data_IF_934384408637
#
_entry.id   IF_934384408637
#
_cell.length_a   1.000
_cell.length_b   1.000
_cell.length_c   1.000
_cell.angle_alpha   90.00
_cell.angle_beta   90.00
_cell.angle_gamma   90.00
#
_symmetry.space_group_name_H-M   'P 1'
#
loop_
_entity.id
_entity.type
_entity.pdbx_description
1 polymer ?
#
# COMPACT_ATOMS: atom_id res chain seq x y z
N UNK A 1 -4.41 -17.62 -4.00
CA UNK A 1 -5.57 -16.88 -4.43
C UNK A 1 -5.96 -17.84 -5.63
N UNK A 2 -5.59 -18.31 -6.35
CA UNK A 2 -6.16 -18.71 -7.57
C UNK A 2 -6.80 -19.74 -7.97
N UNK A 3 -6.59 -20.42 -6.45
CA UNK A 3 -7.43 -22.40 -6.52
C UNK A 3 -9.03 -21.76 -5.07
N UNK A 4 -8.69 -19.91 -4.89
CA UNK A 4 -9.90 -19.70 -4.09
C UNK A 4 -11.12 -18.42 -4.45
N UNK A 5 -10.81 -18.32 -5.46
CA UNK A 5 -11.14 -16.81 -6.27
C UNK A 5 -12.56 -16.38 -6.12
N UNK A 6 -13.56 -17.50 -5.53
CA UNK A 6 -14.72 -17.36 -5.58
C UNK A 6 -15.19 -17.17 -4.06
N UNK A 7 -14.11 -17.41 -2.98
CA UNK A 7 -13.91 -17.21 -1.91
C UNK A 7 -13.43 -15.75 -1.46
N UNK A 8 -12.05 -14.96 -2.19
CA UNK A 8 -11.57 -13.88 -1.91
C UNK A 8 -10.43 -13.82 -2.99
N UNK A 9 -10.91 -12.06 -3.75
CA UNK A 9 -9.73 -11.81 -4.44
C UNK A 9 -9.28 -10.19 -4.61
N UNK A 10 -8.00 -10.09 -5.20
CA UNK A 10 -7.85 -8.77 -4.70
C UNK A 10 -6.96 -7.91 -6.55
N UNK A 11 -7.35 -6.94 -6.31
CA UNK A 11 -6.44 -6.41 -7.60
C UNK A 11 -4.79 -7.11 -7.96
N UNK A 12 -4.11 -6.73 -6.56
CA UNK A 12 -2.47 -6.88 -6.67
C UNK A 12 -1.97 -6.72 -5.45
N UNK A 13 -0.56 -7.91 -5.58
CA UNK A 13 -0.19 -8.35 -4.46
C UNK A 13 1.26 -7.37 -4.27
N UNK A 14 1.67 -6.93 -3.06
CA UNK A 14 2.80 -6.13 -3.21
C UNK A 14 3.85 -6.73 -2.10
N UNK A 15 4.88 -6.60 -2.59
CA UNK A 15 5.84 -7.70 -1.43
C UNK A 15 7.21 -6.59 -1.34
N UNK A 16 8.20 -6.85 -0.97
CA UNK A 16 9.54 -5.96 -0.73
C UNK A 16 10.18 -6.14 -2.41
N UNK A 17 10.03 -6.79 -3.26
CA UNK A 17 10.68 -6.65 -4.60
C UNK A 17 9.43 -6.40 -5.91
N UNK A 18 8.62 -6.62 -5.36
CA UNK A 18 7.48 -6.46 -6.51
C UNK A 18 6.06 -6.27 -6.51
N UNK A 19 5.95 -5.61 -7.47
CA UNK A 19 3.72 -5.44 -7.49
C UNK A 19 3.52 -6.03 -8.65
N UNK A 20 2.41 -6.80 -8.11
CA UNK A 20 2.32 -7.91 -8.60
C UNK A 20 0.49 -8.02 -9.02
N UNK A 21 0.19 -6.66 -10.00
CA UNK A 21 -1.42 -6.81 -10.71
C UNK A 21 -1.86 -8.19 -11.07
N UNK A 22 -2.72 -8.90 -10.61
CA UNK A 22 -3.56 -10.10 -11.15
C UNK A 22 -4.99 -9.83 -11.64
N UNK A 23 -5.28 -8.57 -11.19
CA UNK A 23 -6.90 -8.05 -11.65
C UNK A 23 -6.83 -6.95 -12.78
N UNK A 24 -7.45 -6.71 -13.39
CA UNK A 24 -7.59 -4.88 -13.74
C UNK A 24 -8.76 -4.40 -12.94
N UNK A 25 -7.93 -3.54 -12.74
CA UNK A 25 -8.50 -2.57 -11.93
C UNK A 25 -9.63 -1.23 -11.98
N UNK A 26 -10.25 -1.91 -13.46
CA UNK A 26 -11.54 -1.52 -13.73
C UNK A 26 -12.87 -2.08 -13.24
N UNK A 27 -12.56 -3.45 -12.89
CA UNK A 27 -13.07 -4.54 -12.36
C UNK A 27 -13.44 -4.67 -10.80
N UNK A 28 -14.55 -5.09 -10.41
CA UNK A 28 -14.97 -5.06 -8.51
C UNK A 28 -14.08 -6.79 -8.51
N UNK A 29 -13.86 -6.91 -7.22
CA UNK A 29 -13.07 -7.60 -6.59
C UNK A 29 -13.69 -8.19 -4.71
N UNK A 30 -13.75 -9.20 -4.72
CA UNK A 30 -14.25 -9.94 -3.64
C UNK A 30 -13.56 -10.13 -2.16
N UNK A 31 -12.54 -8.78 -2.11
CA UNK A 31 -11.44 -8.96 -0.75
C UNK A 31 -11.44 -8.37 0.35
N UNK A 32 -12.87 -7.26 0.22
CA UNK A 32 -12.64 -5.98 1.69
C UNK A 32 -14.34 -6.15 1.90
N UNK A 33 -15.22 -6.96 1.97
CA UNK A 33 -16.57 -7.07 2.00
C UNK A 33 -17.55 -6.07 0.79
N UNK A 34 -18.84 -6.93 1.08
CA UNK A 34 -19.63 -6.51 0.16
C UNK A 34 -20.05 -4.72 -0.29
N UNK A 35 -19.26 -3.97 0.38
CA UNK A 35 -19.72 -2.18 0.29
C UNK A 35 -18.28 -1.83 0.29
N UNK A 36 -17.34 -2.36 0.29
CA UNK A 36 -16.05 -2.04 0.06
C UNK A 36 -15.71 -2.37 -1.81
N UNK A 37 -16.43 -3.70 -2.19
CA UNK A 37 -16.13 -4.51 -3.18
C UNK A 37 -16.28 -3.51 -4.07
N UNK A 38 -17.55 -2.56 -3.94
CA UNK A 38 -18.29 -1.43 -4.66
C UNK A 38 -17.54 -0.60 -5.23
N UNK A 39 -16.62 -0.28 -4.49
CA UNK A 39 -16.07 1.09 -4.12
C UNK A 39 -14.75 1.14 -4.66
N UNK A 40 -13.78 0.10 -4.11
CA UNK A 40 -12.50 0.54 -3.66
C UNK A 40 -11.31 -0.45 -4.71
N UNK A 41 -10.12 -0.17 -4.82
CA UNK A 41 -9.14 -0.77 -5.87
C UNK A 41 -8.54 -1.66 -4.50
N UNK A 42 -8.46 -2.80 -4.11
CA UNK A 42 -7.67 -3.40 -3.09
C UNK A 42 -6.70 -4.59 -3.76
N UNK A 43 -5.64 -4.49 -2.45
CA UNK A 43 -4.26 -5.03 -2.99
C UNK A 43 -3.88 -5.46 -1.48
N UNK A 44 -2.82 -6.27 -1.47
CA UNK A 44 -2.70 -6.67 -0.20
C UNK A 44 -0.67 -6.65 -0.08
N UNK A 45 -0.75 -6.21 0.86
CA UNK A 45 0.59 -6.38 1.77
C UNK A 45 1.37 -8.09 1.68
N UNK A 46 2.11 -8.83 1.66
CA UNK A 46 2.59 -9.87 1.59
C UNK A 46 3.53 -9.85 2.94
N UNK A 47 3.47 -10.62 3.97
CA UNK A 47 4.04 -10.42 5.43
C UNK A 47 5.08 -10.70 5.12
N UNK A 48 6.60 -9.86 6.02
CA UNK A 48 8.03 -10.43 5.76
C UNK A 48 8.81 -10.96 7.39
N UNK A 49 9.53 -11.59 7.49
CA UNK A 49 10.23 -12.09 7.77
C UNK A 49 11.29 -11.23 8.68
N UNK A 50 11.80 -10.41 8.08
CA UNK A 50 12.67 -9.27 8.73
C UNK A 50 12.19 -7.43 8.25
N UNK A 51 12.61 -6.81 9.05
CA UNK A 51 12.75 -5.38 9.14
C UNK A 51 13.20 -4.98 7.91
N UNK A 52 14.22 -5.02 6.93
CA UNK A 52 14.14 -4.92 6.21
C UNK A 52 13.45 -5.05 4.78
N UNK A 53 13.21 -5.94 5.07
CA UNK A 53 11.95 -6.58 3.99
C UNK A 53 10.93 -5.65 3.88
N UNK A 54 10.34 -5.80 5.43
CA UNK A 54 8.79 -4.90 5.12
C UNK A 54 9.05 -3.65 5.37
N UNK A 55 10.42 -2.82 5.41
CA UNK A 55 10.62 -1.22 5.00
C UNK A 55 10.24 -1.34 3.41
N UNK A 56 10.88 -2.37 2.84
CA UNK A 56 10.95 -2.41 1.61
C UNK A 56 9.77 -2.93 0.64
N UNK A 57 8.85 -3.27 1.11
CA UNK A 57 7.60 -3.68 0.94
C UNK A 57 6.32 -2.44 1.24
N UNK A 58 6.57 -1.42 2.91
CA UNK A 58 5.86 -0.57 2.69
C UNK A 58 6.02 0.13 2.04
N UNK A 59 7.37 0.81 1.26
CA UNK A 59 7.58 1.60 0.06
C UNK A 59 7.23 1.40 -1.13
N UNK A 60 7.05 -0.09 -1.52
CA UNK A 60 6.74 0.13 -2.87
C UNK A 60 5.17 -0.25 -2.84
N UNK A 61 3.99 -0.67 -1.49
CA UNK A 61 2.74 -0.26 -1.14
C UNK A 61 2.58 1.23 -1.51
N UNK A 62 2.77 1.72 -0.52
CA UNK A 62 3.43 3.08 -0.79
C UNK A 62 3.11 3.86 -1.91
N UNK A 63 4.19 3.42 -2.81
CA UNK A 63 3.93 4.32 -4.23
C UNK A 63 3.12 3.91 -5.17
N UNK A 64 2.91 2.47 -4.82
CA UNK A 64 0.96 1.72 -5.60
C UNK A 64 0.35 2.08 -4.87
N UNK A 65 -0.11 2.73 -3.97
CA UNK A 65 -1.21 3.56 -3.63
C UNK A 65 -1.61 5.11 -4.58
N UNK A 66 -0.13 6.11 -3.82
CA UNK A 66 0.10 7.23 -4.93
C UNK A 66 0.30 6.97 -6.50
N UNK A 67 0.48 5.92 -7.13
CA UNK A 67 0.46 5.72 -8.26
C UNK A 67 -1.38 5.92 -8.59
N UNK A 68 -1.76 4.93 -7.66
CA UNK A 68 -3.25 4.57 -8.42
C UNK A 68 -3.99 5.76 -8.57
N UNK A 69 -3.72 6.45 -7.28
CA UNK A 69 -4.39 7.80 -6.95
C UNK A 69 -4.12 8.33 -7.99
N UNK A 70 -2.78 9.05 -8.39
CA UNK A 70 -2.57 9.80 -9.93
C UNK A 70 -3.08 8.99 -10.80
N UNK A 71 -3.08 7.76 -11.33
CA UNK A 71 -4.04 7.19 -12.31
C UNK A 71 -5.23 7.62 -12.80
N UNK A 72 -6.22 7.55 -11.42
CA UNK A 72 -7.22 7.53 -11.60
C UNK A 72 -7.66 9.51 -11.08
N UNK A 73 -6.89 10.14 -10.91
CA UNK A 73 -6.89 11.69 -10.76
C UNK A 73 -7.79 11.83 -9.59
N UNK A 74 -7.15 10.97 -8.37
CA UNK A 74 -7.71 10.85 -6.96
C UNK A 74 -6.76 11.75 -6.01
N UNK A 75 -7.83 12.90 -5.59
CA UNK A 75 -6.29 13.27 -4.36
C UNK A 75 -6.38 12.53 -3.16
N UNK A 76 -5.34 12.31 -2.44
CA UNK A 76 -4.75 11.85 -1.45
C UNK A 76 -5.83 12.40 -0.33
N UNK A 77 -6.39 11.33 0.39
CA UNK A 77 -7.66 11.81 1.52
C UNK A 77 -7.38 10.35 2.12
N UNK A 78 -7.43 10.46 3.69
CA UNK A 78 -7.26 9.53 4.69
C UNK A 78 -8.62 9.22 5.28
N UNK A 79 -9.39 7.99 5.01
CA UNK A 79 -10.41 7.67 5.75
C UNK A 79 -10.82 7.16 7.14
N UNK A 80 -9.28 6.98 7.76
CA UNK A 80 -9.21 6.71 8.80
C UNK A 80 -9.88 7.11 10.25
N UNK A 81 -9.86 8.60 9.30
CA UNK A 81 -10.53 9.06 11.05
C UNK A 81 -12.17 9.69 11.04
N UNK A 82 -13.20 9.61 9.62
CA UNK A 82 -13.85 10.40 9.52
C UNK A 82 -14.67 9.59 8.74
N UNK A 83 -14.52 8.20 8.56
CA UNK A 83 -14.98 7.01 7.12
C UNK A 83 -15.17 7.95 6.05
N UNK A 84 -14.53 8.88 5.81
CA UNK A 84 -14.40 9.21 4.07
C UNK A 84 -12.85 9.62 3.60
N UNK A 85 -12.83 9.61 2.45
CA UNK A 85 -11.83 9.62 1.44
C UNK A 85 -11.56 8.99 0.38
N UNK A 86 -9.95 8.91 0.00
CA UNK A 86 -9.59 8.04 -1.06
C UNK A 86 -8.74 6.66 -0.94
N UNK A 87 -8.19 7.06 0.29
CA UNK A 87 -7.30 5.66 1.06
C UNK A 87 -7.80 5.20 2.17
N UNK A 88 -7.71 3.64 2.13
CA UNK A 88 -8.61 3.52 3.46
C UNK A 88 -8.31 1.87 3.82
N UNK A 89 -8.01 1.51 4.73
CA UNK A 89 -7.58 0.07 5.19
C UNK A 89 -8.90 -0.64 5.57
N UNK A 90 -8.78 -1.72 5.34
CA UNK A 90 -10.09 -2.77 5.60
C UNK A 90 -9.96 -2.62 7.62
N UNK A 91 -9.28 -2.27 8.30
CA UNK A 91 -9.90 -1.73 9.81
C UNK A 91 -10.73 -0.32 10.10
N UNK A 92 -10.60 1.06 8.79
CA UNK A 92 -11.70 1.53 8.25
C UNK A 92 -12.54 0.97 7.44
N UNK A 93 -12.47 0.08 6.93
CA UNK A 93 -14.12 -0.08 5.87
C UNK A 93 -14.55 -0.95 7.35
N UNK A 94 -13.92 -1.90 8.32
CA UNK A 94 -14.72 -2.40 9.26
C UNK A 94 -15.65 -1.24 9.97
N UNK A 95 -15.05 -0.36 10.47
CA UNK A 95 -15.65 0.95 11.51
C UNK A 95 -16.59 1.32 10.45
N UNK A 96 -16.39 1.92 9.22
CA UNK A 96 -17.13 3.30 8.61
C UNK A 96 -18.33 2.27 7.85
N UNK A 97 -17.89 1.16 7.16
CA UNK A 97 -18.78 0.90 6.02
C UNK A 97 -19.28 -0.63 6.90
N UNK A 98 -18.41 -1.35 7.32
CA UNK A 98 -19.21 -2.60 7.71
C UNK A 98 -19.10 -3.73 6.74
N UNK A 99 -19.54 -4.62 6.97
CA UNK A 99 -19.70 -5.94 5.95
C UNK A 99 -18.34 -7.27 5.80
N UNK A 100 -17.54 -6.64 6.98
CA UNK A 100 -16.22 -7.25 7.29
C UNK A 100 -15.86 -7.17 8.36
N UNK A 101 -15.51 -7.57 9.25
CA UNK A 101 -15.05 -7.54 10.45
C UNK A 101 -13.17 -7.62 10.59
N UNK A 102 -12.63 -7.44 9.54
CA UNK A 102 -10.91 -7.32 9.33
C UNK A 102 -10.10 -6.32 9.89
N UNK A 103 -9.68 -6.16 10.49
CA UNK A 103 -9.12 -5.34 11.14
C UNK A 103 -6.80 -4.43 10.23
N UNK A 104 -6.75 -5.44 9.68
CA UNK A 104 -5.06 -5.32 8.76
C UNK A 104 -5.64 -3.67 8.08
N UNK A 105 -4.31 -3.05 8.14
CA UNK A 105 -3.02 -3.43 8.75
C UNK A 105 -2.45 -3.51 9.89
N UNK A 106 -3.39 -3.06 10.66
CA UNK A 106 -3.19 -2.46 11.96
C UNK A 106 -2.05 -3.34 12.72
N UNK A 107 -2.47 -4.72 13.11
CA UNK A 107 -1.58 -5.42 13.55
C UNK A 107 -0.20 -5.85 13.19
N UNK A 108 -0.62 -5.67 11.88
CA UNK A 108 0.96 -6.12 11.29
C UNK A 108 1.60 -5.58 11.15
N UNK A 109 1.82 -4.00 11.17
CA UNK A 109 2.54 -3.11 11.37
C UNK A 109 3.26 -2.56 12.93
N UNK A 110 1.90 -2.93 13.72
CA UNK A 110 2.62 -2.62 15.14
C UNK A 110 3.82 -3.80 15.89
N UNK A 111 3.59 -5.19 14.60
CA UNK A 111 5.14 -5.67 15.62
C UNK A 111 6.56 -5.23 14.97
N UNK A 112 5.99 -4.34 13.49
CA UNK A 112 7.44 -3.79 13.32
C UNK A 112 7.28 -2.33 13.90
N UNK A 113 6.70 -1.72 14.94
CA UNK A 113 6.87 -0.48 15.35
C UNK A 113 6.23 0.33 14.51
N UNK A 114 5.79 0.10 13.12
CA UNK A 114 5.37 0.82 12.51
C UNK A 114 3.67 1.12 12.48
N UNK A 115 2.95 2.26 11.73
CA UNK A 115 1.49 2.54 11.95
C UNK A 115 1.23 3.30 10.52
N UNK A 116 -0.55 3.06 10.57
CA UNK A 116 -1.17 3.34 9.27
C UNK A 116 -0.68 5.16 9.35
N UNK A 117 -0.81 5.66 10.18
CA UNK A 117 -0.45 7.36 10.18
C UNK A 117 1.12 7.38 9.67
N UNK A 118 2.22 6.64 9.84
CA UNK A 118 3.41 6.96 8.63
C UNK A 118 2.81 5.71 7.81
N UNK A 119 2.23 5.26 7.27
CA UNK A 119 2.02 4.49 6.29
C UNK A 119 1.45 5.80 5.26
N UNK A 120 0.28 6.71 5.54
CA UNK A 120 -0.40 7.73 5.31
C UNK A 120 0.44 8.80 4.89
N UNK A 121 1.16 9.14 6.18
CA UNK A 121 2.56 10.05 5.55
C UNK A 121 3.21 9.47 4.03
N UNK A 122 3.53 8.74 4.32
CA UNK A 122 4.92 8.05 3.05
C UNK A 122 3.85 8.06 1.76
N UNK A 123 2.56 7.68 1.93
CA UNK A 123 1.85 7.68 0.52
C UNK A 123 1.62 9.83 -0.21
N UNK A 124 1.30 10.03 1.01
CA UNK A 124 0.99 11.57 0.46
C UNK A 124 2.43 12.29 0.03
N UNK A 125 3.83 11.96 0.61
CA UNK A 125 4.91 12.25 0.14
C UNK A 125 5.02 11.90 -1.54
N UNK A 126 4.80 10.84 -1.18
CA UNK A 126 5.18 9.65 -2.83
C UNK A 126 3.87 10.64 -3.83
N UNK A 127 3.14 10.73 -3.75
CA UNK A 127 1.91 10.95 -4.32
C UNK A 127 2.17 12.66 -4.66
N UNK A 128 2.59 13.58 -4.05
CA UNK A 128 3.17 14.97 -3.88
C UNK A 128 4.33 15.25 -5.17
N UNK A 129 5.09 13.87 -4.63
CA UNK A 129 6.71 14.11 -5.62
C UNK A 129 6.33 13.29 -7.05
N UNK A 130 5.16 12.23 -7.33
CA UNK A 130 4.83 12.04 -8.33
C UNK A 130 3.72 12.90 -9.55
N UNK A 131 5.35 13.79 -10.35
CA UNK A 131 4.70 15.09 -11.38
C UNK A 131 4.03 14.06 -12.61
N UNK A 132 4.49 12.80 -12.73
CA UNK A 132 4.17 11.83 -14.44
C UNK A 132 4.27 10.46 -13.22
N UNK A 133 3.07 10.03 -13.41
CA UNK A 133 2.91 8.65 -13.62
C UNK A 133 3.14 7.88 -15.04
N UNK A 134 4.17 6.94 -15.18
CA UNK A 134 4.36 5.68 -16.08
C UNK A 134 3.24 4.65 -15.96
N UNK A 135 2.02 4.93 -17.00
CA UNK A 135 1.39 4.29 -17.71
C UNK A 135 1.87 2.68 -17.11
N UNK A 136 1.43 2.13 -16.04
CA UNK A 136 1.64 1.20 -16.11
C UNK A 136 0.73 -0.33 -17.01
N UNK A 137 1.73 -0.85 -17.95
CA UNK A 137 0.66 -1.57 -18.75
C UNK A 137 0.41 -2.85 -18.36
N UNK A 138 -0.57 -3.51 -17.91
CA UNK A 138 -1.22 -4.21 -17.59
C UNK A 138 -0.39 -5.59 -17.33
N UNK A 139 0.77 -6.03 -17.73
CA UNK A 139 0.81 -7.09 -18.09
C UNK A 139 2.79 -7.65 -17.49
N UNK A 140 3.37 -6.60 -16.92
CA UNK A 140 4.14 -6.38 -15.97
C UNK A 140 4.30 -6.56 -15.05
N UNK A 141 5.06 -7.92 -14.55
CA UNK A 141 6.06 -8.02 -13.50
C UNK A 141 6.57 -6.68 -13.27
N UNK A 142 6.10 -5.96 -12.15
CA UNK A 142 7.21 -4.44 -11.81
C UNK A 142 8.07 -5.21 -11.02
N UNK A 143 9.33 -5.13 -11.33
CA UNK A 143 10.34 -5.29 -10.74
C UNK A 143 10.86 -3.77 -10.13
N UNK A 144 10.48 -3.25 -8.80
CA UNK A 144 10.73 -2.24 -8.72
C UNK A 144 11.42 -1.04 -9.27
N UNK A 145 10.52 -0.45 -9.79
CA UNK A 145 11.15 1.28 -10.27
C UNK A 145 11.09 2.30 -8.95
N UNK A 146 11.34 1.27 -7.96
CA UNK A 146 12.04 2.25 -6.86
C UNK A 146 13.47 1.22 -6.84
N UNK A 147 14.79 1.22 -7.66
CA UNK A 147 16.14 1.44 -7.67
C UNK A 147 15.83 2.79 -6.79
N UNK A 148 16.00 2.79 -5.47
CA UNK A 148 16.75 4.36 -4.62
C UNK A 148 18.12 4.41 -5.09
N UNK A 149 18.24 4.59 -5.77
CA UNK A 149 19.38 5.02 -6.60
C UNK A 149 19.65 6.38 -6.25
N UNK A 150 18.68 6.85 -5.79
CA UNK A 150 18.98 8.43 -5.48
C UNK A 150 18.02 8.37 -4.04
N UNK A 151 18.61 7.97 -2.40
CA UNK A 151 18.28 8.31 -1.04
C UNK A 151 17.86 10.03 -1.12
N UNK A 152 17.93 10.81 -2.01
CA UNK A 152 17.82 12.44 -2.07
C UNK A 152 16.04 12.49 -2.01
N UNK A 153 14.99 11.65 -2.62
CA UNK A 153 13.86 12.21 -2.64
C UNK A 153 12.67 11.21 -2.08
N UNK A 154 13.68 10.48 -1.29
CA UNK A 154 12.41 9.12 -0.72
C UNK A 154 13.22 8.90 0.62
N UNK A 155 12.53 9.09 1.84
CA UNK A 155 12.98 8.90 2.74
C UNK A 155 12.88 7.18 3.40
N UNK A 156 14.01 6.61 3.15
CA UNK A 156 13.50 5.19 3.75
C UNK A 156 14.60 4.96 4.67
N UNK A 157 13.85 4.32 6.34
CA UNK A 157 14.70 4.61 7.06
C UNK A 157 15.33 3.30 7.90
N UNK A 158 16.21 3.11 8.65
CA UNK A 158 16.33 1.60 9.26
C UNK A 158 15.52 1.04 10.23
N UNK A 159 14.70 1.46 10.68
CA UNK A 159 13.80 1.42 11.81
C UNK A 159 12.62 2.45 11.53
N UNK A 160 11.75 2.15 11.81
CA UNK A 160 10.23 3.08 11.28
C UNK A 160 10.27 4.26 11.74
N UNK A 161 10.56 5.62 11.11
CA UNK A 161 10.49 7.06 10.93
C UNK A 161 10.14 7.13 12.52
N UNK A 162 11.06 8.35 13.35
CA UNK A 162 10.83 8.83 14.65
C UNK A 162 10.98 7.71 15.82
N UNK A 163 11.47 6.97 15.32
CA UNK A 163 11.95 5.56 16.61
C UNK A 163 13.28 5.69 16.97
N UNK A 164 13.29 5.23 18.41
CA UNK A 164 15.06 5.13 18.51
C UNK A 164 15.78 4.31 17.81
N UNK A 165 17.08 4.77 17.37
CA UNK A 165 17.82 4.41 16.57
C UNK A 165 17.30 4.66 14.83
N UNK A 166 16.75 4.98 14.35
CA UNK A 166 16.08 4.94 12.53
C UNK A 166 17.30 6.09 12.36
N UNK A 167 18.08 5.47 11.30
CA UNK A 167 18.36 6.47 10.37
C UNK A 167 18.32 6.28 9.39
N UNK A 168 18.28 7.40 8.56
CA UNK A 168 17.71 7.34 7.08
C UNK A 168 19.21 6.93 6.45
N UNK A 169 18.42 5.52 5.69
CA UNK A 169 19.72 5.17 4.16
C UNK A 169 19.61 5.79 3.49
N UNK A 170 20.92 5.14 3.37
CA UNK A 170 21.09 6.32 1.86
C UNK A 170 21.62 5.33 1.13
N UNK A 171 21.79 4.12 0.88
CA UNK A 171 21.73 3.05 0.33
C UNK A 171 21.36 1.89 1.05
N UNK A 172 20.94 0.78 0.53
CA UNK A 172 20.51 -0.56 0.91
C UNK A 172 20.96 -1.42 0.13
N UNK A 173 22.34 -2.50 0.91
CA UNK A 173 23.14 -2.98 0.36
C UNK A 173 22.18 -4.31 0.03
#
# INVERSE_FOLDING_TARGET
MSNNYNNAFVHAFVDKSHIIQIHPTKYAVWGAGKYANQRFIQFELVRHKTFDEFARSINNYAYYAAYLLRQYNMPFDSAESDGKGTVWTHNAVTKYLGGTNHTDPVGYFSQWGYSVSQLNTLIKEKYDAMKVYEKIKSDIVYTAYANVKDAKTYNIYSKPYNTSGAKKSRHIS
#
